data_IF_559223424063
#
_entry.id   IF_559223424063
#
_cell.length_a   1.000
_cell.length_b   1.000
_cell.length_c   1.000
_cell.angle_alpha   90.00
_cell.angle_beta   90.00
_cell.angle_gamma   90.00
#
_symmetry.space_group_name_H-M   'P 1'
#
loop_
_entity.id
_entity.type
_entity.pdbx_description
1 polymer ?
#
# COMPACT_ATOMS: atom_id res chain seq x y z
N UNK A 1 -18.95 -29.80 -5.20
CA UNK A 1 -19.58 -28.64 -5.43
C UNK A 1 -20.90 -28.86 -4.94
N UNK A 2 -21.13 -27.33 -4.93
CA UNK A 2 -22.49 -27.02 -4.43
C UNK A 2 -24.14 -27.48 -5.71
N UNK A 3 -25.08 -27.89 -5.08
CA UNK A 3 -25.86 -28.15 -6.40
C UNK A 3 -26.35 -26.47 -6.47
N UNK A 4 -26.95 -26.43 -8.04
CA UNK A 4 -27.18 -25.49 -8.48
C UNK A 4 -28.74 -25.41 -8.48
N UNK A 5 -29.50 -24.16 -8.21
CA UNK A 5 -30.98 -24.50 -8.46
C UNK A 5 -31.13 -23.07 -9.15
N UNK A 6 -32.47 -23.28 -9.32
CA UNK A 6 -33.12 -22.46 -10.54
C UNK A 6 -34.30 -21.33 -9.98
N UNK A 7 -34.68 -21.35 -8.78
CA UNK A 7 -35.41 -20.62 -7.88
C UNK A 7 -35.34 -20.62 -6.83
N UNK A 8 -33.89 -21.04 -6.20
CA UNK A 8 -33.61 -20.90 -4.70
C UNK A 8 -32.25 -20.39 -4.68
N UNK A 9 -31.80 -20.15 -3.50
CA UNK A 9 -30.43 -20.07 -2.99
C UNK A 9 -29.50 -21.38 -3.43
N UNK A 10 -28.18 -21.60 -4.44
CA UNK A 10 -27.83 -22.77 -4.49
C UNK A 10 -27.06 -22.99 -3.34
N UNK A 11 -26.60 -24.44 -3.81
CA UNK A 11 -26.05 -24.98 -2.41
C UNK A 11 -24.53 -25.10 -1.99
N UNK A 12 -24.48 -24.54 -0.95
CA UNK A 12 -23.01 -24.79 -0.32
C UNK A 12 -22.00 -25.19 -0.01
N UNK A 13 -20.75 -25.34 -0.22
CA UNK A 13 -19.80 -25.79 0.03
C UNK A 13 -18.90 -25.35 1.06
N UNK A 14 -18.28 -26.27 2.29
CA UNK A 14 -17.67 -25.45 3.41
C UNK A 14 -17.01 -26.57 3.53
N UNK A 15 -15.55 -25.91 4.01
CA UNK A 15 -14.17 -27.22 4.22
C UNK A 15 -13.46 -26.64 5.19
N UNK A 16 -13.57 -27.71 6.65
CA UNK A 16 -12.89 -26.69 7.55
C UNK A 16 -11.72 -27.82 8.19
N UNK A 17 -10.82 -27.39 8.78
CA UNK A 17 -9.90 -27.98 9.75
C UNK A 17 -10.53 -28.00 11.12
N UNK A 18 -10.04 -29.59 11.76
CA UNK A 18 -10.81 -29.98 12.87
C UNK A 18 -10.78 -29.23 13.94
N UNK A 19 -11.20 -28.56 15.18
CA UNK A 19 -11.22 -27.98 16.44
C UNK A 19 -10.58 -28.90 17.38
N UNK A 20 -9.80 -28.09 17.80
CA UNK A 20 -9.10 -28.77 19.22
C UNK A 20 -9.13 -28.05 20.32
N UNK A 21 -9.16 -28.96 21.48
CA UNK A 21 -9.96 -28.22 22.80
C UNK A 21 -8.63 -28.02 23.47
N UNK A 22 -7.23 -28.85 23.28
CA UNK A 22 -6.58 -28.90 24.35
C UNK A 22 -4.98 -28.75 23.48
N UNK A 23 -4.67 -28.46 22.01
CA UNK A 23 -3.77 -28.50 21.08
C UNK A 23 -4.34 -27.95 20.14
N UNK A 24 -3.59 -27.75 19.03
CA UNK A 24 -3.53 -26.65 17.71
C UNK A 24 -4.41 -27.32 17.14
N UNK A 25 -5.53 -26.91 16.11
CA UNK A 25 -6.61 -26.67 15.45
C UNK A 25 -5.94 -27.19 14.18
N UNK A 26 -6.37 -28.57 13.27
CA UNK A 26 -6.34 -29.02 12.17
C UNK A 26 -6.19 -27.98 11.14
N UNK A 27 -5.06 -27.84 9.82
CA UNK A 27 -5.24 -27.20 9.42
C UNK A 27 -5.46 -27.79 7.63
N UNK A 28 -6.11 -26.66 6.80
CA UNK A 28 -6.64 -26.86 5.64
C UNK A 28 -5.62 -26.80 4.64
N UNK A 29 -5.11 -26.99 3.30
CA UNK A 29 -3.89 -26.72 3.09
C UNK A 29 -4.36 -27.16 0.96
N UNK A 30 -4.66 -26.07 0.57
CA UNK A 30 -5.42 -25.49 -0.89
C UNK A 30 -3.95 -25.31 -1.86
N UNK A 31 -3.55 -26.57 -2.52
CA UNK A 31 -2.02 -26.32 -3.93
C UNK A 31 -2.54 -26.38 -4.64
N UNK A 32 -2.31 -25.66 -5.96
CA UNK A 32 -1.95 -26.31 -6.88
C UNK A 32 -0.66 -27.40 -7.53
N UNK A 33 -1.33 -27.96 -8.45
CA UNK A 33 0.05 -29.35 -8.33
C UNK A 33 1.39 -28.84 -9.01
N UNK A 34 2.47 -29.70 -8.73
CA UNK A 34 3.36 -29.92 -8.89
C UNK A 34 3.94 -30.28 -10.33
N UNK A 35 4.74 -29.48 -11.42
CA UNK A 35 5.43 -30.08 -12.81
C UNK A 35 6.88 -29.91 -12.51
N UNK A 36 7.48 -31.21 -12.88
CA UNK A 36 8.82 -31.34 -12.97
C UNK A 36 9.33 -30.90 -14.39
N UNK A 37 8.39 -31.29 -15.68
CA UNK A 37 8.77 -30.44 -17.07
C UNK A 37 7.81 -29.33 -17.17
N UNK A 38 7.13 -28.68 -17.17
CA UNK A 38 6.17 -27.44 -17.45
C UNK A 38 5.68 -26.88 -16.42
N UNK A 39 4.81 -26.03 -17.10
CA UNK A 39 4.04 -25.39 -15.66
C UNK A 39 3.70 -25.94 -14.46
N UNK A 40 3.42 -25.26 -13.38
CA UNK A 40 3.05 -25.83 -12.21
C UNK A 40 1.36 -25.09 -12.59
N UNK A 41 0.40 -26.05 -11.43
CA UNK A 41 -1.38 -25.63 -12.04
C UNK A 41 -1.70 -24.82 -10.83
N UNK A 42 -2.39 -23.72 -11.76
CA UNK A 42 -2.84 -22.51 -11.09
C UNK A 42 -4.08 -23.14 -9.58
N UNK A 43 -3.80 -22.07 -8.40
CA UNK A 43 -4.60 -21.95 -7.88
C UNK A 43 -5.90 -20.56 -7.85
N UNK A 44 -7.21 -20.67 -8.58
CA UNK A 44 -7.70 -19.50 -8.56
C UNK A 44 -9.34 -19.84 -7.32
N UNK A 45 -9.20 -18.23 -6.91
CA UNK A 45 -10.02 -18.46 -5.92
C UNK A 45 -10.90 -16.96 -6.40
N UNK A 46 -12.79 -16.99 -6.71
CA UNK A 46 -13.32 -16.10 -7.43
C UNK A 46 -14.85 -16.17 -6.64
N UNK A 47 -15.03 -15.06 -6.54
CA UNK A 47 -16.53 -15.07 -6.02
C UNK A 47 -17.22 -14.99 -7.20
N UNK A 48 -18.90 -15.69 -7.02
CA UNK A 48 -19.55 -15.56 -7.98
C UNK A 48 -19.93 -14.25 -9.16
N UNK A 49 -20.16 -14.43 -9.97
CA UNK A 49 -20.65 -13.57 -11.13
C UNK A 49 -22.22 -13.09 -11.06
N UNK A 50 -23.00 -12.10 -11.23
CA UNK A 50 -24.09 -11.81 -11.51
C UNK A 50 -24.65 -11.21 -12.68
N UNK A 51 -25.83 -11.35 -13.51
CA UNK A 51 -26.21 -10.49 -14.31
C UNK A 51 -26.64 -9.32 -14.03
N UNK A 52 -27.39 -8.77 -12.89
CA UNK A 52 -28.57 -7.95 -12.14
C UNK A 52 -27.92 -7.86 -10.50
N UNK A 53 -27.23 -8.02 -10.01
CA UNK A 53 -27.05 -7.78 -8.62
C UNK A 53 -25.44 -7.88 -8.33
N UNK A 54 -25.24 -7.34 -7.28
CA UNK A 54 -23.80 -7.70 -7.08
C UNK A 54 -23.35 -8.87 -6.88
N UNK A 55 -22.15 -8.85 -7.20
CA UNK A 55 -20.89 -10.10 -7.48
C UNK A 55 -21.31 -10.37 -6.11
N UNK A 56 -20.53 -11.82 -6.15
CA UNK A 56 -19.47 -12.26 -4.72
C UNK A 56 -18.61 -11.69 -4.32
N UNK A 57 -18.42 -11.17 -2.68
CA UNK A 57 -17.17 -11.05 -1.99
C UNK A 57 -16.27 -12.62 -2.07
N UNK A 58 -14.82 -11.78 -1.94
CA UNK A 58 -14.12 -12.95 -1.46
C UNK A 58 -13.41 -12.14 -0.25
N UNK A 59 -13.04 -12.88 0.74
CA UNK A 59 -12.63 -12.43 2.16
C UNK A 59 -11.55 -13.21 2.59
N UNK A 60 -10.69 -12.66 2.68
CA UNK A 60 -9.56 -13.78 3.62
C UNK A 60 -9.04 -12.95 4.84
N UNK A 61 -8.99 -13.30 6.02
CA UNK A 61 -8.44 -12.92 7.03
C UNK A 61 -7.98 -14.13 8.32
N UNK A 62 -7.24 -13.64 8.91
CA UNK A 62 -6.48 -14.78 9.89
C UNK A 62 -7.53 -14.71 11.27
N UNK A 63 -7.21 -15.76 12.01
CA UNK A 63 -7.38 -15.95 13.41
C UNK A 63 -7.66 -15.41 14.39
N UNK A 64 -9.15 -15.09 14.72
CA UNK A 64 -8.86 -13.90 15.86
C UNK A 64 -8.31 -14.17 17.72
N UNK A 65 -7.54 -14.11 18.43
CA UNK A 65 -7.41 -14.82 19.52
C UNK A 65 -8.44 -13.20 20.66
N UNK A 66 -8.24 -14.21 21.56
CA UNK A 66 -9.24 -13.70 22.37
C UNK A 66 -8.69 -13.54 23.77
N UNK A 67 -7.68 -14.26 24.20
CA UNK A 67 -6.63 -14.33 25.42
C UNK A 67 -5.48 -14.26 25.16
N UNK A 68 -5.12 -12.74 24.83
CA UNK A 68 -3.91 -12.65 25.10
C UNK A 68 -2.72 -12.67 24.15
N UNK A 69 -2.80 -13.76 23.26
CA UNK A 69 -1.70 -14.24 22.06
C UNK A 69 -1.05 -13.63 21.03
N UNK A 70 -2.33 -12.39 20.64
CA UNK A 70 -2.45 -11.92 19.17
C UNK A 70 -3.00 -12.80 18.28
N UNK A 71 -3.14 -12.17 17.27
CA UNK A 71 -4.25 -12.67 15.87
C UNK A 71 -2.94 -13.26 15.09
N UNK A 72 -3.29 -14.35 14.04
CA UNK A 72 -2.61 -15.16 13.12
C UNK A 72 -2.42 -13.64 11.84
N UNK A 73 -1.18 -14.13 11.36
CA UNK A 73 -0.46 -13.31 10.45
C UNK A 73 -1.70 -13.70 8.95
N UNK A 74 -1.60 -12.70 7.75
CA UNK A 74 -1.86 -13.04 6.71
C UNK A 74 -0.70 -12.75 5.71
N UNK A 75 -0.19 -13.37 4.81
CA UNK A 75 0.71 -13.13 3.97
C UNK A 75 0.75 -13.55 2.30
N UNK A 76 1.08 -12.56 1.75
CA UNK A 76 0.55 -12.98 0.39
C UNK A 76 2.11 -12.47 0.02
N UNK A 77 2.11 -13.08 -0.80
CA UNK A 77 4.02 -12.79 -1.67
C UNK A 77 4.05 -13.60 -3.03
N UNK A 78 4.29 -13.49 -3.94
CA UNK A 78 5.24 -14.50 -4.97
C UNK A 78 6.56 -15.22 -4.48
N UNK A 79 6.58 -16.35 -4.42
CA UNK A 79 7.81 -17.42 -3.99
C UNK A 79 8.91 -16.58 -4.87
N UNK A 80 10.26 -16.78 -4.17
CA UNK A 80 11.41 -16.56 -4.71
C UNK A 80 12.01 -17.93 -5.97
N UNK A 81 12.33 -17.00 -7.22
CA UNK A 81 12.92 -17.52 -8.30
C UNK A 81 14.80 -17.94 -7.90
N UNK A 82 15.09 -19.37 -7.62
CA UNK A 82 16.58 -19.39 -7.68
C UNK A 82 17.44 -18.92 -9.19
N UNK A 83 16.41 -19.12 -10.34
CA UNK A 83 17.19 -18.72 -11.53
C UNK A 83 15.92 -18.08 -12.24
N UNK A 84 16.24 -16.86 -13.00
CA UNK A 84 15.17 -16.34 -13.58
C UNK A 84 14.67 -14.86 -12.99
N UNK A 85 13.33 -14.66 -13.21
CA UNK A 85 12.80 -13.64 -12.74
C UNK A 85 11.67 -14.10 -11.62
N UNK A 86 11.37 -13.43 -10.36
CA UNK A 86 10.24 -13.62 -9.55
C UNK A 86 8.81 -13.21 -9.85
N UNK A 87 7.41 -13.83 -10.10
CA UNK A 87 6.43 -13.46 -10.39
C UNK A 87 6.11 -11.92 -9.74
N UNK A 88 5.47 -11.23 -10.37
CA UNK A 88 4.80 -9.94 -9.88
C UNK A 88 3.63 -10.45 -8.89
N UNK A 89 3.28 -9.14 -7.95
CA UNK A 89 2.29 -9.33 -7.23
C UNK A 89 1.37 -7.70 -7.73
N UNK A 90 -0.13 -8.05 -8.16
CA UNK A 90 -1.07 -7.07 -8.47
C UNK A 90 -2.42 -6.68 -7.40
N UNK A 91 -2.26 -5.81 -6.91
CA UNK A 91 -3.45 -5.07 -6.41
C UNK A 91 -4.06 -3.87 -6.80
N UNK A 92 -5.54 -4.51 -7.94
CA UNK A 92 -5.60 -3.50 -8.85
C UNK A 92 -7.96 -3.30 -8.08
N UNK A 93 -8.10 -2.64 -8.16
CA UNK A 93 -10.08 -2.54 -8.80
C UNK A 93 -10.26 -2.90 -10.04
N UNK A 94 -11.08 -3.56 -10.22
CA UNK A 94 -11.84 -3.15 -11.52
C UNK A 94 -12.03 -1.86 -12.32
N UNK A 95 -12.19 -1.77 -13.61
CA UNK A 95 -12.80 -0.39 -14.32
C UNK A 95 -14.40 -0.01 -13.87
N UNK A 96 -14.96 0.60 -13.88
CA UNK A 96 -16.77 1.24 -13.70
C UNK A 96 -17.03 1.94 -15.42
N UNK A 97 -17.68 1.48 -16.01
CA UNK A 97 -18.06 2.02 -17.34
C UNK A 97 -19.02 2.93 -16.97
N UNK A 98 -20.46 3.15 -16.56
CA UNK A 98 -21.01 3.77 -15.83
C UNK A 98 -20.93 3.62 -14.46
N UNK A 99 -20.48 4.94 -13.54
CA UNK A 99 -20.27 4.76 -12.44
C UNK A 99 -19.49 5.04 -11.94
N UNK A 100 -18.74 5.18 -10.02
CA UNK A 100 -17.45 5.10 -9.82
C UNK A 100 -17.03 3.71 -9.67
N UNK A 101 -15.62 3.92 -9.66
CA UNK A 101 -14.49 2.79 -9.48
C UNK A 101 -14.89 2.76 -7.89
N UNK A 102 -13.87 1.27 -8.09
CA UNK A 102 -13.34 1.03 -6.18
C UNK A 102 -12.53 1.24 -6.17
N UNK A 103 -12.13 1.36 -4.63
CA UNK A 103 -11.25 2.03 -4.17
C UNK A 103 -10.11 1.09 -3.35
N UNK A 104 -8.67 1.45 -3.32
CA UNK A 104 -8.02 0.87 -2.63
C UNK A 104 -7.40 1.42 -1.06
N UNK A 105 -8.10 0.43 0.02
CA UNK A 105 -7.66 1.25 1.26
C UNK A 105 -6.28 0.41 2.06
N UNK A 106 -5.26 1.39 1.97
CA UNK A 106 -4.17 0.15 2.80
C UNK A 106 -4.18 1.03 4.46
N UNK A 107 -4.25 0.14 5.10
CA UNK A 107 -4.68 0.91 6.67
C UNK A 107 -3.88 -0.28 7.66
N UNK A 108 -2.92 0.27 8.87
CA UNK A 108 -2.76 -0.79 9.58
C UNK A 108 -3.72 -0.71 10.79
N UNK A 109 -3.39 -1.24 11.73
CA UNK A 109 -4.32 -1.52 13.41
C UNK A 109 -4.23 -0.54 14.04
N UNK A 110 -5.14 -0.14 14.66
CA UNK A 110 -4.66 0.49 16.00
C UNK A 110 -4.57 0.17 17.24
N UNK A 111 -3.29 0.46 17.98
CA UNK A 111 -3.07 -0.36 19.70
C UNK A 111 -3.64 0.80 20.52
N UNK A 112 -3.54 0.51 21.67
CA UNK A 112 -3.74 1.14 22.80
C UNK A 112 -2.64 1.77 23.33
N UNK A 113 -1.34 1.70 22.93
CA UNK A 113 0.18 2.32 23.33
C UNK A 113 1.09 2.29 21.99
N UNK A 114 0.87 2.00 20.77
CA UNK A 114 1.40 2.44 19.99
C UNK A 114 0.90 1.74 18.59
N UNK A 115 0.74 2.37 17.73
CA UNK A 115 -0.51 1.96 16.04
C UNK A 115 0.79 1.09 15.49
N UNK A 116 0.28 0.67 14.61
CA UNK A 116 0.90 -0.36 13.56
C UNK A 116 1.43 0.47 12.10
N UNK A 117 2.50 -0.07 11.46
CA UNK A 117 3.16 0.93 10.69
C UNK A 117 2.87 0.46 9.34
N UNK A 118 2.92 1.26 8.38
CA UNK A 118 2.95 1.06 7.04
C UNK A 118 4.52 1.05 6.48
N UNK A 119 4.65 0.40 5.75
CA UNK A 119 5.99 0.12 5.38
C UNK A 119 5.99 0.07 3.80
N UNK A 120 6.52 1.22 2.72
CA UNK A 120 6.52 0.87 1.51
C UNK A 120 7.92 1.28 0.90
N UNK A 121 8.63 0.28 0.33
CA UNK A 121 9.94 0.17 0.55
C UNK A 121 10.29 -0.35 -1.37
N UNK A 122 11.20 -0.18 -2.07
CA UNK A 122 11.07 -0.68 -3.44
C UNK A 122 12.48 -2.16 -3.47
N UNK A 123 12.65 -2.85 -4.33
CA UNK A 123 13.93 -4.01 -3.79
C UNK A 123 15.28 -3.10 -4.11
N UNK A 124 15.74 -3.83 -2.96
CA UNK A 124 17.83 -3.27 -3.40
C UNK A 124 18.33 -4.39 -4.88
N UNK A 125 19.09 -3.94 -5.41
CA UNK A 125 19.69 -4.57 -6.55
C UNK A 125 20.43 -3.91 -6.94
N UNK A 126 21.81 -4.06 -7.78
CA UNK A 126 22.57 -3.56 -8.30
C UNK A 126 22.34 -1.91 -9.49
N UNK A 127 20.93 -2.08 -9.76
CA UNK A 127 20.05 -0.94 -10.09
C UNK A 127 19.07 -0.98 -9.24
N UNK A 128 18.40 -0.47 -8.24
CA UNK A 128 17.73 -0.08 -7.12
C UNK A 128 16.15 0.30 -8.10
N UNK A 129 15.15 -0.35 -7.55
CA UNK A 129 14.28 -0.42 -7.52
C UNK A 129 13.00 0.77 -7.62
N UNK A 130 11.76 1.20 -7.99
CA UNK A 130 11.37 2.92 -8.06
C UNK A 130 10.16 2.83 -7.02
N UNK A 131 10.20 3.79 -6.24
CA UNK A 131 8.64 3.98 -5.56
C UNK A 131 8.11 5.39 -6.52
N UNK A 132 6.39 5.13 -6.58
CA UNK A 132 6.37 6.13 -7.88
C UNK A 132 4.61 6.54 -7.28
N UNK A 133 4.30 7.30 -6.61
CA UNK A 133 2.79 8.16 -6.31
C UNK A 133 2.79 8.60 -7.02
N UNK A 134 1.48 8.42 -7.99
CA UNK A 134 0.82 9.64 -9.24
C UNK A 134 -0.83 10.16 -8.58
N UNK A 135 -0.93 10.72 -8.48
CA UNK A 135 -2.70 11.31 -8.57
C UNK A 135 -3.07 11.26 -9.96
N UNK A 136 -4.73 10.44 -10.15
CA UNK A 136 -5.67 9.72 -11.17
C UNK A 136 -4.86 11.11 -12.08
N UNK A 137 -5.23 10.85 -13.32
CA UNK A 137 -5.86 11.91 -14.62
C UNK A 137 -6.63 12.16 -14.50
N UNK A 138 -7.52 13.54 -14.79
CA UNK A 138 -8.88 14.11 -14.99
C UNK A 138 -8.88 13.89 -16.74
N UNK A 139 -9.85 13.89 -17.16
CA UNK A 139 -10.28 13.45 -18.87
C UNK A 139 -10.62 15.15 -19.18
N UNK A 140 -11.94 15.29 -18.27
CA UNK A 140 -12.64 16.86 -18.43
C UNK A 140 -12.69 17.36 -16.81
N UNK A 141 -12.30 16.85 -16.06
CA UNK A 141 -12.19 17.48 -14.69
C UNK A 141 -11.04 17.64 -13.99
N UNK A 142 -10.63 18.18 -13.20
CA UNK A 142 -9.50 18.46 -12.10
C UNK A 142 -8.62 16.70 -12.08
N UNK A 143 -7.63 16.91 -12.37
CA UNK A 143 -6.87 15.63 -11.60
C UNK A 143 -6.93 15.26 -10.30
N UNK A 144 -6.88 13.95 -10.10
CA UNK A 144 -6.35 13.77 -8.33
C UNK A 144 -5.49 14.30 -7.20
N UNK A 145 -5.92 14.69 -6.08
CA UNK A 145 -4.56 15.15 -5.36
C UNK A 145 -3.71 13.78 -4.61
N UNK A 146 -2.19 14.13 -4.60
CA UNK A 146 -1.70 13.90 -3.79
C UNK A 146 -1.16 14.33 -1.99
N UNK A 147 -2.02 14.51 -1.25
CA UNK A 147 -1.72 14.48 -0.06
C UNK A 147 -1.01 13.36 1.23
N UNK A 148 -0.03 14.50 1.93
CA UNK A 148 1.44 13.86 2.70
C UNK A 148 1.35 14.53 3.82
N UNK A 149 1.09 13.88 4.94
CA UNK A 149 0.99 14.79 6.15
C UNK A 149 0.99 14.00 7.46
N UNK A 150 1.79 14.14 8.62
CA UNK A 150 2.37 13.30 9.75
C UNK A 150 1.21 13.35 10.41
N UNK A 151 1.07 12.51 11.45
CA UNK A 151 -0.25 12.06 12.11
C UNK A 151 -0.33 12.99 13.64
N UNK A 152 -1.22 13.64 13.52
CA UNK A 152 -1.80 14.70 14.41
C UNK A 152 -1.75 14.10 15.89
N UNK A 153 -1.37 14.75 16.89
CA UNK A 153 -1.03 15.11 18.34
C UNK A 153 -2.32 15.59 18.83
N UNK A 154 -2.94 14.93 20.26
CA UNK A 154 -3.52 16.21 20.53
C UNK A 154 -3.04 16.63 22.30
N UNK A 155 -1.78 16.16 22.38
CA UNK A 155 -1.68 15.95 23.96
C UNK A 155 0.19 16.55 23.80
N UNK A 156 0.32 16.08 22.50
CA UNK A 156 2.27 15.78 22.24
C UNK A 156 2.13 16.21 21.23
N UNK A 157 3.48 16.61 20.45
CA UNK A 157 3.89 16.74 19.33
C UNK A 157 3.54 16.13 18.16
N UNK A 158 2.88 16.82 17.16
CA UNK A 158 2.59 16.23 16.48
C UNK A 158 4.02 15.10 14.99
N UNK A 159 3.49 14.39 14.70
CA UNK A 159 4.96 13.54 13.86
C UNK A 159 5.99 14.67 12.99
N UNK A 160 6.57 14.45 12.60
CA UNK A 160 7.75 14.54 11.37
C UNK A 160 7.25 14.02 9.85
N UNK A 161 7.58 14.96 8.86
CA UNK A 161 7.50 14.82 7.83
C UNK A 161 9.05 15.06 7.31
N UNK A 162 9.58 14.25 6.55
CA UNK A 162 11.01 14.36 6.21
C UNK A 162 11.01 13.86 4.57
N UNK A 163 11.37 14.64 3.49
CA UNK A 163 11.46 14.34 2.02
C UNK A 163 13.38 15.10 1.38
N UNK A 164 13.38 13.99 1.10
CA UNK A 164 15.53 13.60 1.17
C UNK A 164 15.66 13.17 0.31
N UNK A 165 16.97 13.35 -0.42
CA UNK A 165 17.68 12.25 -1.49
C UNK A 165 18.04 11.05 -0.53
N UNK A 166 18.71 9.96 -0.94
CA UNK A 166 20.04 9.25 -0.21
C UNK A 166 21.12 9.52 -0.06
N UNK A 167 21.75 9.13 0.89
CA UNK A 167 23.43 9.52 1.19
C UNK A 167 23.67 8.77 0.20
N UNK A 168 25.36 8.83 -0.61
CA UNK A 168 25.71 8.40 -1.47
C UNK A 168 27.01 8.69 -1.19
N UNK A 169 28.39 8.05 -1.40
CA UNK A 169 30.02 8.37 -1.34
C UNK A 169 30.58 8.81 -2.18
N UNK A 170 29.52 9.04 -3.20
CA UNK A 170 30.63 9.27 -4.86
C UNK A 170 29.36 10.58 -5.07
N UNK A 171 27.93 10.49 -5.65
CA UNK A 171 27.01 11.91 -5.81
C UNK A 171 25.80 11.21 -5.00
N UNK A 172 25.15 12.00 -4.61
CA UNK A 172 23.73 11.95 -4.20
C UNK A 172 22.93 12.39 -4.96
N UNK A 173 21.57 12.09 -5.16
CA UNK A 173 20.68 11.98 -5.85
C UNK A 173 20.02 13.83 -5.72
N UNK A 174 19.15 14.59 -6.44
CA UNK A 174 18.69 15.67 -6.21
C UNK A 174 17.28 15.26 -5.82
N UNK A 175 16.71 16.44 -4.57
CA UNK A 175 15.47 16.70 -4.62
C UNK A 175 14.50 18.13 -5.22
N UNK A 176 13.58 17.76 -5.82
CA UNK A 176 13.09 18.99 -6.93
C UNK A 176 11.65 18.92 -6.24
N UNK A 177 11.22 19.87 -6.36
CA UNK A 177 10.25 20.39 -5.81
C UNK A 177 9.53 21.62 -6.47
N UNK A 178 8.50 21.20 -7.60
CA UNK A 178 8.22 22.47 -8.49
C UNK A 178 6.73 22.09 -8.96
N UNK A 179 6.13 23.36 -9.68
CA UNK A 179 4.72 23.40 -10.06
C UNK A 179 4.83 22.70 -11.40
N UNK A 180 3.70 21.84 -11.90
CA UNK A 180 3.65 21.80 -13.04
C UNK A 180 3.33 22.90 -14.50
N UNK A 181 4.14 22.29 -15.91
CA UNK A 181 3.75 23.31 -16.63
C UNK A 181 2.21 23.56 -17.24
N UNK A 182 1.95 24.94 -17.81
CA UNK A 182 0.69 24.91 -18.32
C UNK A 182 0.69 25.78 -19.48
N UNK A 183 -0.25 25.81 -20.23
CA UNK A 183 -0.20 26.96 -21.39
C UNK A 183 -0.75 27.81 -21.55
N UNK A 184 -1.45 28.22 -20.00
CA UNK A 184 -2.59 29.13 -19.38
C UNK A 184 -1.98 29.64 -18.41
N UNK A 185 -1.73 29.23 -17.39
CA UNK A 185 -1.21 29.78 -16.12
C UNK A 185 -0.95 28.41 -15.11
N UNK A 186 0.69 28.31 -14.59
CA UNK A 186 0.87 27.49 -13.75
C UNK A 186 0.23 27.81 -12.20
N UNK A 187 0.37 26.36 -11.39
CA UNK A 187 0.20 26.49 -10.13
C UNK A 187 1.62 27.38 -9.22
N UNK A 188 1.14 27.51 -8.17
CA UNK A 188 2.53 28.53 -7.09
C UNK A 188 3.24 27.35 -6.52
N UNK A 189 3.94 27.64 -5.82
CA UNK A 189 5.14 26.57 -4.52
C UNK A 189 5.10 27.46 -3.60
N UNK A 190 4.26 26.91 -2.71
CA UNK A 190 4.30 27.97 -1.13
C UNK A 190 5.08 26.70 0.05
N UNK A 191 5.82 27.59 0.33
CA UNK A 191 6.51 26.89 1.51
C UNK A 191 6.79 28.38 2.83
N UNK A 192 5.93 27.69 3.93
CA UNK A 192 6.20 28.42 5.07
C UNK A 192 5.64 27.62 6.22
N UNK A 193 5.60 28.49 7.82
CA UNK A 193 5.27 27.69 8.52
C UNK A 193 4.08 27.87 9.21
N UNK A 194 3.46 27.45 10.01
CA UNK A 194 2.40 27.90 9.85
C UNK A 194 2.22 28.75 11.57
N UNK A 195 1.21 29.65 11.86
CA UNK A 195 0.85 30.19 12.87
C UNK A 195 0.63 29.50 14.01
N UNK A 196 1.26 30.02 15.15
CA UNK A 196 1.60 29.54 16.69
C UNK A 196 0.18 30.73 17.59
N UNK A 197 -1.13 30.07 17.96
CA UNK A 197 -1.91 30.49 18.89
C UNK A 197 -1.29 31.33 20.20
N UNK A 198 -0.39 30.67 20.75
CA UNK A 198 0.21 30.80 21.76
C UNK A 198 1.95 30.71 22.37
N UNK A 199 2.25 30.61 21.33
CA UNK A 199 3.53 30.69 21.35
C UNK A 199 4.49 31.71 20.37
N UNK A 200 5.98 30.82 20.15
CA UNK A 200 6.61 31.31 19.03
C UNK A 200 6.26 31.13 17.78
N UNK A 201 5.45 30.92 16.23
CA UNK A 201 5.51 30.14 15.50
C UNK A 201 7.02 29.52 14.69
N UNK A 202 7.29 28.49 14.01
CA UNK A 202 8.35 27.69 13.76
C UNK A 202 9.11 28.52 12.18
N UNK A 203 10.28 28.30 12.55
CA UNK A 203 11.03 28.90 11.44
C UNK A 203 11.15 28.44 10.02
N UNK A 204 11.31 28.73 8.50
CA UNK A 204 11.52 28.36 7.21
C UNK A 204 12.84 28.90 7.61
N UNK A 205 14.25 27.91 7.20
CA UNK A 205 15.24 27.96 6.55
C UNK A 205 15.72 27.21 5.78
N UNK A 206 16.28 28.49 4.52
CA UNK A 206 16.84 27.81 3.55
C UNK A 206 18.89 27.88 3.63
N UNK A 207 19.11 26.58 3.31
CA UNK A 207 20.69 27.13 3.47
C UNK A 207 21.25 26.12 2.52
N UNK A 208 22.58 26.88 1.63
CA UNK A 208 22.98 25.95 0.88
C UNK A 208 24.21 24.93 1.86
N UNK A 209 24.21 24.00 1.20
CA UNK A 209 25.31 23.12 2.05
C UNK A 209 26.55 23.42 2.26
N UNK A 210 27.88 23.36 3.04
CA UNK A 210 29.14 23.04 3.00
C UNK A 210 30.07 22.41 2.02
N UNK A 211 30.98 23.23 1.41
CA UNK A 211 31.88 21.79 0.84
C UNK A 211 33.28 22.18 1.42
N UNK A 212 34.03 21.49 0.64
CA UNK A 212 35.30 21.21 0.80
C UNK A 212 36.47 21.91 -0.07
N UNK A 213 35.71 22.42 -1.40
CA UNK A 213 36.02 22.83 -2.34
C UNK A 213 35.60 25.04 -2.01
N UNK A 214 36.47 25.72 -2.68
CA UNK A 214 36.86 27.15 -2.87
C UNK A 214 34.77 27.79 -3.15
N UNK A 215 34.52 26.80 -3.93
CA UNK A 215 33.11 27.37 -4.55
C UNK A 215 32.11 26.99 -3.70
N UNK A 216 31.56 27.83 -3.14
CA UNK A 216 30.02 27.49 -2.00
C UNK A 216 28.95 27.43 -2.82
N UNK A 217 28.31 26.71 -1.98
CA UNK A 217 26.52 26.35 -2.45
C UNK A 217 25.71 28.00 -3.29
N UNK A 218 25.42 28.54 -3.84
CA UNK A 218 24.68 29.40 -3.56
C UNK A 218 23.31 29.13 -3.53
N UNK A 219 22.44 29.72 -2.95
CA UNK A 219 20.68 30.42 -2.60
C UNK A 219 20.11 30.96 -3.21
#
# INVERSE_FOLDING_TARGET
>A
AGGASATNVGGSVRVEGGSSASNVGGEVSVSGGVSTAEDGGSLLLQGGSTVSGAGGMVHLSSGVSSEGSGSGDVTIESSAAAVGSSGDLRLATGSAVLGQAGSISLQSGSGSTVGGDVLVSAGEASVGGRVSVVGGSGVSGAGGAVDISSGVSASGASGVVTVGSGVSDVTSGSVNVQSGASSLSSGSVSVRSSDSALGVAGDVTVAGGAGAASSGSSV
#
